data_IF_924787761332
#
_entry.id   IF_924787761332
#
_cell.length_a   1.000
_cell.length_b   1.000
_cell.length_c   1.000
_cell.angle_alpha   90.00
_cell.angle_beta   90.00
_cell.angle_gamma   90.00
#
_symmetry.space_group_name_H-M   'P 1'
#
loop_
_entity.id
_entity.type
_entity.pdbx_description
1 polymer ?
#
# COMPACT_ATOMS: atom_id res chain seq x y z
N UNK A 1 1.87 -2.87 -7.93
CA UNK A 1 3.38 -4.04 -8.43
C UNK A 1 4.05 -2.71 -9.59
N UNK A 2 5.79 -2.78 -9.90
CA UNK A 2 5.66 -2.55 -11.14
C UNK A 2 5.42 -3.09 -12.39
N UNK A 3 5.68 -4.41 -12.42
CA UNK A 3 4.70 -5.13 -13.16
C UNK A 3 3.31 -5.53 -13.16
N UNK A 4 3.04 -5.36 -14.46
CA UNK A 4 1.81 -4.72 -14.47
C UNK A 4 0.69 -6.29 -14.89
N UNK A 5 1.16 -7.68 -14.70
CA UNK A 5 1.23 -8.84 -14.79
C UNK A 5 0.57 -9.55 -13.13
N UNK A 6 1.04 -8.62 -12.29
CA UNK A 6 1.01 -8.36 -10.91
C UNK A 6 0.04 -7.60 -10.21
N UNK A 7 -0.77 -7.17 -11.12
CA UNK A 7 -1.46 -5.81 -10.22
C UNK A 7 -3.01 -6.62 -9.92
N UNK A 8 -3.47 -6.98 -9.52
CA UNK A 8 -4.83 -7.08 -8.96
C UNK A 8 -5.67 -6.32 -8.08
N UNK A 9 -6.46 -6.10 -8.04
CA UNK A 9 -7.78 -5.18 -7.10
C UNK A 9 -8.73 -6.58 -7.37
N UNK A 10 -9.48 -6.02 -5.82
CA UNK A 10 -10.39 -6.94 -5.10
C UNK A 10 -11.20 -5.65 -4.21
N UNK A 11 -12.51 -6.11 -5.00
CA UNK A 11 -13.47 -4.84 -4.58
C UNK A 11 -14.81 -5.29 -4.01
N UNK A 12 -15.24 -4.51 -3.32
CA UNK A 12 -16.33 -4.62 -2.32
C UNK A 12 -17.35 -3.08 -2.42
N UNK A 13 -18.85 -3.33 -2.86
CA UNK A 13 -19.82 -2.04 -2.80
C UNK A 13 -20.56 -2.76 -1.38
N UNK A 14 -20.96 -1.46 -0.81
CA UNK A 14 -21.72 -1.38 -0.03
C UNK A 14 -23.56 -1.43 -0.48
N UNK A 15 -24.16 -2.80 0.07
CA UNK A 15 -25.37 -2.91 -0.33
C UNK A 15 -26.26 -3.26 0.05
N UNK A 16 -27.66 -1.86 1.00
CA UNK A 16 -27.87 -2.05 2.14
C UNK A 16 -27.01 -1.73 3.68
N UNK A 17 -27.14 -2.84 4.16
CA UNK A 17 -26.53 -3.25 5.84
C UNK A 17 -24.91 -3.67 5.27
N UNK A 18 -24.63 -4.76 4.14
CA UNK A 18 -24.29 -5.62 3.98
C UNK A 18 -23.14 -4.96 2.67
N UNK A 19 -21.76 -5.90 2.87
CA UNK A 19 -21.00 -5.48 1.39
C UNK A 19 -21.04 -7.01 0.53
N UNK A 20 -20.80 -6.46 -0.26
CA UNK A 20 -20.54 -7.48 -1.86
C UNK A 20 -19.63 -7.50 -2.78
N UNK A 21 -18.99 -8.62 -2.13
CA UNK A 21 -17.16 -8.70 -2.74
C UNK A 21 -17.43 -9.22 -4.08
N UNK A 22 -16.66 -8.76 -5.28
CA UNK A 22 -16.54 -9.59 -6.69
C UNK A 22 -15.03 -10.51 -6.26
N UNK A 23 -15.01 -10.60 -7.73
CA UNK A 23 -13.93 -11.50 -7.76
C UNK A 23 -12.82 -10.93 -7.86
N UNK A 24 -11.53 -11.05 -7.37
CA UNK A 24 -9.98 -10.15 -7.85
C UNK A 24 -9.59 -10.34 -9.41
N UNK A 25 -9.64 -8.97 -9.90
CA UNK A 25 -9.35 -8.79 -11.25
C UNK A 25 -8.18 -8.10 -11.70
N UNK A 26 -7.65 -8.66 -12.60
CA UNK A 26 -6.67 -7.85 -13.03
C UNK A 26 -6.55 -6.44 -13.73
N UNK A 27 -5.44 -5.60 -12.99
CA UNK A 27 -5.41 -4.23 -13.18
C UNK A 27 -4.91 -4.26 -14.15
N UNK A 28 -5.37 -4.22 -15.57
CA UNK A 28 -4.44 -3.65 -16.97
C UNK A 28 -4.00 -2.40 -16.98
N UNK A 29 -4.94 -1.28 -18.07
CA UNK A 29 -4.22 0.35 -17.77
C UNK A 29 -4.77 0.60 -16.46
N UNK A 30 -3.30 1.26 -15.70
CA UNK A 30 -4.30 2.03 -14.14
C UNK A 30 -5.00 3.21 -14.42
N UNK A 31 -4.41 4.07 -15.61
CA UNK A 31 -5.49 4.76 -16.10
C UNK A 31 -7.13 5.00 -16.04
N UNK A 32 -7.27 3.61 -16.42
CA UNK A 32 -8.96 2.98 -16.46
C UNK A 32 -9.42 2.71 -15.11
N UNK A 33 -8.69 1.78 -14.49
CA UNK A 33 -8.68 1.65 -13.05
C UNK A 33 -8.73 3.13 -12.02
N UNK A 34 -8.58 3.94 -12.24
CA UNK A 34 -8.44 5.22 -11.77
C UNK A 34 -9.56 6.00 -12.54
N UNK A 35 -10.24 5.85 -13.44
CA UNK A 35 -11.25 6.23 -14.65
C UNK A 35 -12.47 5.77 -14.03
N UNK A 36 -12.73 4.50 -13.61
CA UNK A 36 -13.47 3.97 -13.29
C UNK A 36 -14.17 3.79 -11.63
N UNK A 37 -12.91 4.38 -10.89
CA UNK A 37 -13.16 4.52 -9.42
C UNK A 37 -13.63 5.91 -9.14
N UNK A 38 -13.42 6.73 -10.04
CA UNK A 38 -13.85 7.97 -10.05
C UNK A 38 -15.06 8.29 -10.34
N UNK A 39 -15.25 7.62 -11.75
CA UNK A 39 -17.01 7.53 -12.04
C UNK A 39 -17.47 7.21 -10.87
N UNK A 40 -17.65 6.26 -10.18
CA UNK A 40 -18.04 5.69 -9.21
C UNK A 40 -17.90 7.11 -7.98
N UNK A 41 -17.06 7.47 -8.08
CA UNK A 41 -17.00 8.69 -6.72
C UNK A 41 -17.66 9.67 -7.59
N UNK A 42 -18.37 10.14 -8.47
CA UNK A 42 -19.04 10.89 -8.39
C UNK A 42 -20.29 11.23 -7.52
N UNK A 43 -21.02 9.61 -6.78
CA UNK A 43 -21.94 9.81 -5.88
C UNK A 43 -21.93 9.49 -4.56
N UNK A 44 -20.89 8.24 -5.51
CA UNK A 44 -20.52 7.63 -3.82
C UNK A 44 -18.75 7.89 -3.10
N UNK A 45 -18.68 7.67 -1.94
CA UNK A 45 -17.29 7.38 -1.08
C UNK A 45 -16.32 5.96 -1.44
N UNK A 46 -15.55 6.29 -1.97
CA UNK A 46 -14.80 5.27 -2.50
C UNK A 46 -13.55 5.19 -1.69
N UNK A 47 -12.82 4.10 -1.06
CA UNK A 47 -11.75 4.22 -0.05
C UNK A 47 -10.64 2.88 -1.14
N UNK A 48 -9.79 3.60 -1.66
CA UNK A 48 -8.81 2.62 -2.26
C UNK A 48 -7.31 3.06 -1.18
N UNK A 49 -7.53 1.38 -1.56
CA UNK A 49 -6.01 1.03 -0.51
C UNK A 49 -4.86 0.31 -1.22
N UNK A 50 -3.85 0.41 -1.37
CA UNK A 50 -2.69 -0.02 -2.18
C UNK A 50 -1.74 -0.22 -1.25
N UNK A 51 -1.25 -1.42 -1.74
CA UNK A 51 0.19 -2.23 -0.95
C UNK A 51 1.69 -1.60 -1.83
N UNK A 52 1.26 -0.47 -1.45
CA UNK A 52 3.38 0.18 -1.41
C UNK A 52 3.42 1.55 -0.21
N UNK A 53 3.89 1.62 0.05
CA UNK A 53 4.61 2.98 0.85
C UNK A 53 4.04 4.29 0.54
N UNK A 54 3.01 5.11 1.42
CA UNK A 54 2.76 6.42 1.13
C UNK A 54 3.10 7.11 2.10
N UNK A 55 4.10 7.90 1.76
CA UNK A 55 4.51 8.81 2.43
C UNK A 55 5.99 8.85 2.90
N UNK A 56 7.05 9.49 3.35
CA UNK A 56 8.30 9.65 3.91
C UNK A 56 8.58 9.52 5.11
N UNK A 57 9.97 9.38 5.30
CA UNK A 57 10.56 9.28 6.61
C UNK A 57 10.84 10.80 6.83
N UNK A 58 10.21 11.33 8.30
CA UNK A 58 10.63 12.82 8.19
C UNK A 58 11.18 13.62 8.48
N UNK A 59 12.68 12.49 8.93
CA UNK A 59 14.26 13.16 8.63
C UNK A 59 14.87 13.47 7.40
N UNK A 60 14.11 12.67 6.18
CA UNK A 60 14.66 13.05 4.91
C UNK A 60 12.98 14.44 4.53
N UNK A 61 12.21 14.17 4.68
CA UNK A 61 10.93 15.12 4.56
C UNK A 61 11.31 16.49 4.87
N UNK A 62 11.62 17.03 6.22
CA UNK A 62 12.30 17.77 6.54
C UNK A 62 13.10 18.39 5.65
N UNK A 63 14.31 18.10 5.52
CA UNK A 63 15.18 18.56 4.36
C UNK A 63 14.56 18.75 3.37
N UNK A 64 13.41 18.59 2.84
CA UNK A 64 12.88 19.15 0.83
C UNK A 64 12.66 20.87 0.93
N UNK A 65 12.12 21.38 2.51
CA UNK A 65 11.72 22.62 2.50
C UNK A 65 9.84 22.46 2.83
N UNK A 66 8.99 21.40 1.86
CA UNK A 66 7.91 21.35 1.85
C UNK A 66 8.03 21.25 3.68
N UNK A 67 6.11 21.61 3.43
CA UNK A 67 5.51 21.74 5.01
C UNK A 67 5.12 20.53 5.25
N UNK A 68 5.05 19.37 4.47
CA UNK A 68 4.43 17.90 4.62
C UNK A 68 4.46 17.01 3.61
N UNK A 69 4.05 15.83 3.63
CA UNK A 69 4.29 14.88 2.11
C UNK A 69 3.23 15.55 1.22
N UNK A 70 2.11 15.58 1.74
CA UNK A 70 0.95 16.56 0.40
C UNK A 70 1.71 17.81 -0.22
N UNK A 71 1.85 18.28 0.14
CA UNK A 71 2.49 19.87 -0.20
C UNK A 71 3.99 19.37 -1.19
N UNK A 72 4.90 18.44 -0.57
CA UNK A 72 6.02 17.53 -1.33
C UNK A 72 5.65 17.11 -2.66
N UNK A 73 3.98 16.21 -2.65
CA UNK A 73 3.59 15.68 -4.11
C UNK A 73 3.07 16.51 -4.59
N UNK A 74 2.93 18.11 -4.53
CA UNK A 74 2.30 19.14 -5.31
C UNK A 74 3.75 19.94 -5.97
N UNK A 75 4.94 19.87 -5.27
CA UNK A 75 6.07 20.39 -5.63
C UNK A 75 6.66 19.09 -7.07
N UNK A 76 6.53 17.69 -6.19
CA UNK A 76 6.96 16.88 -7.64
C UNK A 76 6.18 16.92 -8.62
N UNK A 77 4.88 17.36 -9.01
CA UNK A 77 4.00 17.63 -9.94
C UNK A 77 4.61 19.10 -10.66
N UNK A 78 5.30 19.92 -10.51
CA UNK A 78 5.45 21.22 -10.95
C UNK A 78 7.19 20.27 -11.81
N UNK A 79 7.37 19.37 -11.79
CA UNK A 79 8.75 18.72 -12.70
C UNK A 79 9.89 19.76 -11.89
N UNK A 80 9.81 20.40 -10.69
CA UNK A 80 11.22 20.92 -9.72
C UNK A 80 12.21 19.85 -9.80
N UNK A 81 11.64 18.41 -9.38
CA UNK A 81 12.45 17.48 -9.20
C UNK A 81 12.45 16.24 -9.97
N UNK A 82 12.84 16.47 -11.28
CA UNK A 82 12.49 15.62 -12.19
C UNK A 82 13.60 13.73 -12.04
N UNK A 83 14.25 14.20 -11.52
CA UNK A 83 15.24 12.95 -10.88
C UNK A 83 14.93 12.36 -9.89
N UNK A 84 13.74 12.34 -8.72
CA UNK A 84 12.91 12.18 -7.87
C UNK A 84 12.75 10.16 -7.81
N UNK A 85 12.34 10.50 -9.47
CA UNK A 85 11.84 8.94 -9.80
C UNK A 85 12.82 8.34 -10.23
N UNK A 86 14.35 8.64 -10.14
CA UNK A 86 15.06 7.96 -10.70
C UNK A 86 15.88 7.45 -9.56
N UNK A 87 16.03 5.95 -10.11
CA UNK A 87 16.98 4.91 -8.78
C UNK A 87 18.52 5.96 -9.36
N UNK A 88 18.90 5.78 -8.60
CA UNK A 88 21.03 5.93 -7.92
C UNK A 88 21.38 4.63 -8.28
N UNK A 89 22.45 4.68 -9.30
CA UNK A 89 23.17 3.61 -9.20
C UNK A 89 24.71 3.25 -8.97
N UNK A 90 25.01 4.38 -8.69
CA UNK A 90 26.23 4.66 -7.78
C UNK A 90 25.86 5.77 -6.22
N UNK A 91 26.78 5.54 -5.65
CA UNK A 91 26.68 6.44 -4.03
C UNK A 91 26.75 7.70 -4.71
N UNK A 92 27.78 8.43 -5.78
CA UNK A 92 27.77 9.70 -5.57
C UNK A 92 26.21 10.58 -6.55
N UNK A 93 26.00 9.55 -6.81
CA UNK A 93 24.15 9.93 -7.46
C UNK A 93 23.12 10.32 -6.69
N UNK A 94 23.20 9.72 -5.28
CA UNK A 94 22.46 9.85 -4.30
C UNK A 94 22.45 11.34 -3.28
N UNK A 95 21.35 11.93 -3.94
CA UNK A 95 20.77 13.35 -3.22
C UNK A 95 19.31 13.49 -2.80
N UNK A 96 19.42 14.51 -2.23
CA UNK A 96 17.93 14.99 -1.91
C UNK A 96 16.79 14.87 -2.97
N UNK A 97 17.48 15.09 -4.09
CA UNK A 97 16.67 15.63 -5.33
C UNK A 97 16.53 13.75 -5.98
N UNK A 98 17.78 12.90 -5.92
CA UNK A 98 17.39 11.38 -6.42
C UNK A 98 17.76 10.62 -5.20
N UNK A 99 16.65 10.34 -4.35
CA UNK A 99 16.85 9.54 -3.11
C UNK A 99 17.14 8.10 -3.38
N UNK A 100 16.27 7.44 -4.05
CA UNK A 100 16.60 5.93 -4.36
C UNK A 100 17.69 5.66 -4.58
N UNK A 101 18.12 4.25 -3.98
CA UNK A 101 19.18 3.54 -4.18
C UNK A 101 19.02 2.09 -3.66
N UNK A 102 20.00 1.44 -4.36
CA UNK A 102 20.09 0.88 -5.35
C UNK A 102 19.74 0.75 -6.54
N UNK A 103 20.08 0.91 -8.10
CA UNK A 103 19.71 0.11 -9.44
C UNK A 103 19.68 -1.29 -9.03
N UNK A 104 20.56 -1.73 -8.66
CA UNK A 104 20.66 -2.70 -8.76
C UNK A 104 22.01 -3.50 -7.81
N UNK A 105 22.34 -4.56 -7.86
CA UNK A 105 23.39 -4.64 -6.70
C UNK A 105 25.32 -5.11 -7.49
N UNK A 106 25.56 -3.53 -7.98
CA UNK A 106 27.04 -3.73 -8.05
C UNK A 106 27.95 -3.85 -7.07
N UNK A 107 29.41 -4.03 -7.14
CA UNK A 107 29.89 -4.41 -5.84
C UNK A 107 30.18 -2.44 -5.43
N UNK A 108 29.96 -2.09 -4.39
CA UNK A 108 30.05 -1.48 -3.35
C UNK A 108 28.77 -0.64 -3.04
N UNK A 109 28.03 -1.82 -3.28
CA UNK A 109 26.40 -0.95 -2.49
C UNK A 109 26.43 -1.07 -0.83
N UNK A 110 26.19 0.12 -0.69
CA UNK A 110 26.40 0.15 0.49
C UNK A 110 25.09 1.22 1.29
N UNK A 111 23.81 0.44 2.60
CA UNK A 111 23.50 1.56 3.52
C UNK A 111 23.78 2.01 3.59
N UNK A 112 25.05 2.09 4.59
CA UNK A 112 25.78 3.91 4.29
C UNK A 112 26.22 4.40 3.50
N UNK A 113 26.22 4.45 2.29
CA UNK A 113 26.07 5.02 1.11
C UNK A 113 24.79 5.93 1.08
N UNK A 114 24.22 5.42 1.19
CA UNK A 114 22.38 5.97 0.83
C UNK A 114 22.45 6.97 2.56
N UNK A 115 22.69 6.83 3.91
CA UNK A 115 22.39 7.43 5.02
C UNK A 115 23.43 8.87 4.70
N UNK A 116 24.82 8.40 4.20
CA UNK A 116 25.58 9.32 3.60
C UNK A 116 25.08 10.72 2.39
N UNK A 117 24.52 10.02 1.79
CA UNK A 117 24.26 10.66 0.55
C UNK A 117 22.72 11.76 0.77
N UNK A 118 21.86 10.92 1.95
CA UNK A 118 20.69 11.35 2.24
C UNK A 118 21.08 12.70 2.95
N UNK A 119 22.46 12.70 3.93
CA UNK A 119 22.78 13.74 4.99
C UNK A 119 21.58 13.15 6.35
N UNK A 120 21.75 11.82 6.46
CA UNK A 120 21.11 11.51 7.85
C UNK A 120 22.40 10.66 8.84
N UNK A 121 21.45 10.85 9.67
CA UNK A 121 22.82 10.45 10.90
C UNK A 121 22.62 8.70 10.83
N UNK A 122 21.68 8.01 10.56
CA UNK A 122 21.30 6.66 10.37
C UNK A 122 20.12 6.02 9.27
N UNK A 123 20.29 4.88 9.00
CA UNK A 123 19.33 3.76 8.27
C UNK A 123 18.50 4.53 9.28
N UNK A 124 18.42 4.22 10.73
CA UNK A 124 16.97 4.19 10.89
C UNK A 124 16.03 5.58 10.80
N UNK A 125 17.03 6.34 10.90
CA UNK A 125 16.49 8.00 10.33
C UNK A 125 15.51 7.96 9.06
N UNK A 126 15.57 6.89 8.22
CA UNK A 126 15.39 6.66 6.56
C UNK A 126 14.10 5.52 7.21
N UNK A 127 13.34 4.80 7.92
CA UNK A 127 12.35 4.20 8.15
C UNK A 127 11.15 5.25 9.15
N UNK A 128 9.70 5.00 8.34
CA UNK A 128 8.71 5.21 9.00
C UNK A 128 8.64 4.93 10.27
N UNK A 129 7.61 5.66 11.32
CA UNK A 129 7.23 4.92 12.48
C UNK A 129 6.62 3.53 12.21
N UNK A 130 5.61 3.43 11.51
CA UNK A 130 4.88 2.45 10.99
C UNK A 130 5.96 1.33 10.87
N UNK A 131 7.32 1.53 10.29
CA UNK A 131 8.38 0.84 9.47
C UNK A 131 9.37 0.15 10.76
N UNK A 132 9.71 0.96 11.74
CA UNK A 132 10.19 0.08 12.62
C UNK A 132 9.95 -0.73 13.43
N UNK A 133 10.85 -1.24 14.45
CA UNK A 133 10.58 -2.61 14.61
C UNK A 133 9.85 -2.39 16.36
N UNK A 134 8.99 -3.74 16.04
CA UNK A 134 8.19 -3.82 17.65
C UNK A 134 8.40 -4.84 18.46
N UNK A 135 8.19 -5.40 19.72
CA UNK A 135 8.31 -6.64 20.03
C UNK A 135 7.83 -7.54 19.76
N UNK A 136 7.23 -7.70 18.77
CA UNK A 136 6.60 -8.95 17.85
C UNK A 136 7.05 -8.94 16.07
N UNK A 137 7.84 -7.97 15.68
CA UNK A 137 7.92 -8.09 14.73
C UNK A 137 9.51 -6.88 14.33
N UNK A 138 10.12 -7.47 13.22
CA UNK A 138 11.33 -6.61 12.61
C UNK A 138 10.91 -5.41 11.97
N UNK A 139 12.12 -4.85 11.64
CA UNK A 139 12.12 -3.12 11.07
C UNK A 139 11.49 -3.63 9.66
N UNK A 140 11.00 -2.87 8.91
CA UNK A 140 10.87 -3.00 7.28
C UNK A 140 11.68 -2.23 6.98
N UNK A 141 12.19 -2.19 5.94
CA UNK A 141 12.89 -1.97 5.03
C UNK A 141 12.87 0.03 4.47
N UNK A 142 13.75 0.62 4.28
CA UNK A 142 13.42 2.20 4.13
C UNK A 142 12.56 1.96 3.08
N UNK A 143 11.81 3.22 2.03
CA UNK A 143 11.23 3.23 1.19
C UNK A 143 12.94 3.89 -0.21
N UNK A 144 13.71 3.97 0.32
CA UNK A 144 15.13 4.75 -0.52
C UNK A 144 15.79 3.68 -0.72
N UNK A 145 15.77 2.11 -0.22
CA UNK A 145 16.28 1.29 -0.62
C UNK A 145 15.77 0.53 -1.48
N UNK A 146 16.16 -0.19 -2.46
CA UNK A 146 15.34 -0.71 -3.68
C UNK A 146 16.08 -2.06 -4.04
N UNK A 147 16.53 -2.42 -3.13
CA UNK A 147 17.34 -3.83 -3.06
C UNK A 147 16.96 -4.94 -1.87
N UNK A 148 16.84 -5.87 -2.50
CA UNK A 148 16.37 -7.28 -1.87
C UNK A 148 15.02 -8.13 -2.15
N UNK A 149 14.56 -8.69 -1.27
CA UNK A 149 12.84 -9.38 -1.25
C UNK A 149 12.14 -8.33 -0.81
N UNK A 150 12.78 -6.98 0.02
CA UNK A 150 11.98 -5.88 0.41
C UNK A 150 11.78 -4.97 -0.23
N UNK A 151 12.03 -4.65 -1.95
CA UNK A 151 11.99 -3.40 -2.69
C UNK A 151 10.90 -2.28 -2.71
N UNK A 152 10.66 -2.01 -1.65
CA UNK A 152 9.10 -1.57 -1.19
C UNK A 152 9.02 -0.02 -2.00
N UNK A 153 10.62 0.54 -2.19
CA UNK A 153 11.31 1.63 -3.07
C UNK A 153 10.64 1.27 -4.63
N UNK A 154 10.32 0.33 -4.97
CA UNK A 154 10.55 0.35 -6.63
C UNK A 154 8.83 0.59 -6.68
N UNK A 155 7.84 0.08 -5.63
CA UNK A 155 6.62 -0.21 -5.83
C UNK A 155 6.01 1.08 -5.42
N UNK A 156 6.72 2.30 -4.36
CA UNK A 156 6.05 3.05 -3.98
C UNK A 156 6.59 3.90 -5.34
N UNK A 157 7.52 4.16 -6.05
CA UNK A 157 7.63 5.09 -7.13
C UNK A 157 7.01 4.91 -8.32
N UNK A 158 6.89 3.70 -8.67
CA UNK A 158 5.65 3.41 -9.52
C UNK A 158 4.09 3.70 -9.30
N UNK A 159 3.74 3.17 -7.76
CA UNK A 159 2.64 4.07 -7.16
C UNK A 159 2.22 5.37 -7.74
N UNK A 160 3.39 6.30 -6.99
CA UNK A 160 3.24 7.79 -7.16
C UNK A 160 2.91 8.08 -8.20
N UNK A 161 4.03 7.90 -9.28
CA UNK A 161 3.82 8.10 -10.14
C UNK A 161 2.77 7.87 -11.21
N UNK A 162 2.07 6.04 -11.20
CA UNK A 162 0.95 5.91 -11.71
C UNK A 162 -0.26 6.25 -11.41
N UNK A 163 -0.41 6.02 -9.86
CA UNK A 163 -1.43 6.19 -8.95
C UNK A 163 -1.70 7.53 -8.18
N UNK A 164 -0.69 7.87 -7.22
CA UNK A 164 -1.35 8.93 -5.97
C UNK A 164 -0.99 10.22 -7.02
N UNK A 165 -0.08 10.44 -7.53
CA UNK A 165 0.13 11.68 -8.77
C UNK A 165 -0.73 11.83 -9.36
N UNK A 166 -1.48 11.01 -9.96
CA UNK A 166 -2.57 11.53 -11.19
C UNK A 166 -4.20 11.58 -10.36
N UNK A 167 -3.95 10.54 -9.05
CA UNK A 167 -5.16 10.29 -8.15
C UNK A 167 -5.42 11.81 -7.41
N UNK A 168 -4.63 12.48 -7.18
CA UNK A 168 -4.71 13.57 -6.45
C UNK A 168 -4.91 14.66 -7.54
N UNK A 169 -4.51 14.65 -8.79
CA UNK A 169 -4.75 15.78 -9.76
C UNK A 169 -6.22 16.03 -10.27
N UNK A 170 -7.02 14.66 -9.77
CA UNK A 170 -8.15 14.48 -9.88
C UNK A 170 -9.24 14.75 -8.65
N UNK A 171 -8.58 15.18 -7.28
CA UNK A 171 -9.00 15.54 -6.10
C UNK A 171 -9.22 14.51 -5.80
N UNK A 172 -8.44 13.44 -5.72
CA UNK A 172 -8.49 12.21 -4.18
C UNK A 172 -7.90 12.52 -3.08
N UNK A 173 -8.54 12.37 -2.30
CA UNK A 173 -7.59 13.03 -0.91
C UNK A 173 -6.66 11.56 -0.07
N UNK A 174 -5.96 11.98 0.63
CA UNK A 174 -4.76 11.33 1.17
C UNK A 174 -5.33 10.72 2.62
N UNK A 175 -4.92 9.31 3.01
CA UNK A 175 -5.33 9.14 4.55
C UNK A 175 -3.71 9.15 5.24
N UNK A 176 -3.29 8.79 5.97
CA UNK A 176 -3.87 10.29 7.42
C UNK A 176 -3.58 11.81 6.99
N UNK A 177 -3.03 11.85 5.98
CA UNK A 177 -2.34 13.33 6.20
C UNK A 177 -3.53 14.44 5.66
N UNK A 178 -4.77 14.39 5.29
CA UNK A 178 -5.54 15.34 4.95
C UNK A 178 -7.02 14.86 6.23
N UNK A 179 -6.35 14.07 7.00
CA UNK A 179 -7.97 13.81 8.14
C UNK A 179 -7.76 12.37 8.61
N UNK A 180 -8.83 12.01 9.43
CA UNK A 180 -9.22 10.61 9.56
C UNK A 180 -10.37 10.26 8.67
N UNK A 181 -10.37 8.55 8.21
CA UNK A 181 -11.61 8.44 7.34
C UNK A 181 -13.28 8.90 7.21
N UNK A 182 -13.66 9.00 8.65
CA UNK A 182 -14.73 9.39 9.14
C UNK A 182 -14.81 10.99 8.75
N UNK A 183 -13.44 11.89 8.60
CA UNK A 183 -13.79 13.15 7.98
C UNK A 183 -13.45 13.19 6.48
N UNK A 184 -12.89 12.47 6.04
CA UNK A 184 -12.88 12.10 4.76
C UNK A 184 -13.98 11.82 4.01
N UNK A 185 -14.93 10.93 4.21
CA UNK A 185 -15.95 10.69 4.14
C UNK A 185 -17.29 11.27 4.06
N UNK A 186 -16.94 12.38 4.69
CA UNK A 186 -17.94 13.65 5.18
C UNK A 186 -18.77 13.90 3.44
N UNK A 187 -17.97 13.61 2.88
CA UNK A 187 -18.12 13.89 1.35
C UNK A 187 -17.85 12.92 0.34
N UNK A 188 -18.84 12.77 -0.95
CA UNK A 188 -18.43 12.00 -2.07
C UNK A 188 -16.96 12.22 -2.14
N UNK A 189 -16.17 11.36 -3.28
CA UNK A 189 -15.22 11.10 -3.53
C UNK A 189 -13.88 9.87 -3.26
N UNK A 190 -12.80 10.08 -3.42
CA UNK A 190 -11.60 9.30 -3.74
C UNK A 190 -10.96 9.32 -2.22
N UNK A 191 -10.54 8.53 -1.93
CA UNK A 191 -9.92 8.52 -0.39
C UNK A 191 -8.82 7.02 -0.75
N UNK A 192 -7.52 7.35 -0.64
CA UNK A 192 -6.10 6.68 -0.76
C UNK A 192 -5.72 6.54 -0.01
N UNK A 193 -5.60 4.90 0.69
CA UNK A 193 -4.63 5.10 1.88
C UNK A 193 -3.69 3.53 1.25
N UNK A 194 -2.44 3.74 2.11
CA UNK A 194 -1.58 2.75 2.19
C UNK A 194 -2.33 1.27 2.94
N UNK A 195 -2.18 -0.21 2.57
CA UNK A 195 -2.50 -1.35 3.03
C UNK A 195 -1.60 -1.96 3.36
N UNK A 196 -1.76 -3.15 4.12
CA UNK A 196 0.01 -4.44 4.07
C UNK A 196 -1.43 -5.65 4.17
N UNK A 197 -1.28 -6.12 3.36
CA UNK A 197 -2.25 -7.25 3.17
C UNK A 197 -1.79 -8.59 4.24
N UNK A 198 -1.15 -8.55 4.65
CA UNK A 198 -0.55 -9.68 5.66
C UNK A 198 -0.77 -9.87 6.71
N UNK A 199 -1.30 -8.66 7.50
CA UNK A 199 -1.70 -8.33 8.60
C UNK A 199 -3.13 -8.56 8.53
N UNK A 200 -4.04 -8.43 7.43
CA UNK A 200 -5.26 -9.19 7.36
C UNK A 200 -5.12 -10.68 7.14
N UNK A 201 -3.88 -11.66 7.53
CA UNK A 201 -4.13 -13.29 7.54
C UNK A 201 -4.38 -13.48 8.93
N UNK A 202 -3.78 -13.02 10.06
CA UNK A 202 -4.16 -13.07 11.43
C UNK A 202 -5.73 -12.70 11.68
N UNK A 203 -5.91 -11.77 11.08
CA UNK A 203 -7.42 -11.55 11.00
C UNK A 203 -8.35 -12.38 10.95
N UNK A 204 -8.54 -12.89 9.46
CA UNK A 204 -9.64 -13.83 8.93
C UNK A 204 -8.90 -15.22 9.23
N UNK A 205 -8.12 -15.72 9.94
CA UNK A 205 -7.22 -16.52 10.61
C UNK A 205 -7.03 -17.62 9.22
N UNK A 206 -6.31 -17.04 8.13
CA UNK A 206 -5.61 -17.22 7.34
C UNK A 206 -4.39 -17.13 6.85
N UNK A 207 -3.80 -17.38 8.00
CA UNK A 207 -2.23 -17.51 8.18
C UNK A 207 -1.58 -18.75 7.31
N UNK A 208 -0.30 -18.30 7.09
CA UNK A 208 0.72 -19.37 6.34
C UNK A 208 1.87 -20.17 7.84
N UNK A 209 1.06 -21.44 8.31
CA UNK A 209 1.73 -21.74 8.88
C UNK A 209 3.75 -22.50 8.36
N UNK A 210 4.39 -22.77 8.83
CA UNK A 210 5.79 -23.31 9.03
C UNK A 210 5.39 -24.69 7.96
N UNK A 211 6.17 -24.53 6.79
CA UNK A 211 6.20 -25.41 5.50
C UNK A 211 5.16 -25.29 4.78
N UNK A 212 3.86 -24.19 5.08
CA UNK A 212 3.13 -23.63 3.92
C UNK A 212 3.64 -22.07 3.26
N UNK A 213 3.25 -22.03 2.39
CA UNK A 213 3.34 -20.59 1.33
C UNK A 213 2.38 -20.08 0.44
N UNK A 214 1.96 -19.05 0.38
CA UNK A 214 1.11 -18.00 0.04
C UNK A 214 1.49 -17.75 -1.98
N UNK A 215 2.50 -18.62 -2.04
CA UNK A 215 2.86 -19.03 -3.24
C UNK A 215 2.43 -20.40 -4.06
N UNK A 216 1.73 -20.95 -3.01
CA UNK A 216 1.55 -22.66 -3.43
C UNK A 216 0.21 -22.40 -3.27
N UNK A 217 -0.31 -22.97 -4.68
CA UNK A 217 -2.20 -22.76 -4.68
C UNK A 217 -2.77 -23.47 -3.49
N UNK A 218 -2.32 -24.45 -3.35
CA UNK A 218 -2.81 -25.80 -2.45
C UNK A 218 -2.73 -25.46 -0.86
N UNK A 219 -1.76 -24.24 -0.45
CA UNK A 219 -1.79 -23.90 0.69
C UNK A 219 -2.87 -22.85 0.84
N UNK A 220 -2.81 -21.78 -0.75
CA UNK A 220 -3.87 -21.00 -0.38
C UNK A 220 -5.91 -21.73 -0.49
N UNK A 221 -5.60 -22.69 -0.97
CA UNK A 221 -6.67 -23.59 -1.23
C UNK A 221 -7.49 -23.76 0.45
N UNK A 222 -6.33 -23.93 1.06
CA UNK A 222 -6.62 -24.38 2.52
C UNK A 222 -6.90 -23.40 3.44
N UNK A 223 -6.66 -21.79 3.12
CA UNK A 223 -7.35 -20.55 3.04
C UNK A 223 -9.17 -20.31 3.24
N UNK A 224 -9.69 -21.28 2.52
CA UNK A 224 -10.85 -21.01 1.62
C UNK A 224 -11.76 -21.30 3.00
N UNK A 225 -11.90 -21.79 3.75
CA UNK A 225 -12.73 -22.35 5.13
C UNK A 225 -13.10 -21.29 6.04
N UNK A 226 -11.52 -19.98 6.44
CA UNK A 226 -11.27 -19.61 7.51
C UNK A 226 -11.85 -18.20 6.33
N UNK A 227 -11.74 -17.77 5.23
CA UNK A 227 -12.40 -16.71 4.64
C UNK A 227 -13.84 -16.90 4.59
N UNK A 228 -14.47 -18.02 4.59
CA UNK A 228 -15.73 -18.03 4.30
C UNK A 228 -16.32 -18.06 5.88
N UNK A 229 -15.91 -18.31 6.71
CA UNK A 229 -16.10 -18.05 7.82
C UNK A 229 -16.07 -16.61 8.80
N UNK A 230 -14.63 -16.22 7.90
CA UNK A 230 -14.99 -14.92 8.18
C UNK A 230 -16.43 -14.05 7.79
N UNK A 231 -16.46 -14.24 6.05
CA UNK A 231 -17.49 -13.50 5.64
C UNK A 231 -18.56 -13.54 6.13
N UNK A 232 -19.22 -14.98 6.48
CA UNK A 232 -20.54 -15.49 7.12
C UNK A 232 -20.74 -14.33 8.75
N UNK A 233 -19.48 -14.33 9.47
CA UNK A 233 -19.36 -13.94 10.48
C UNK A 233 -19.85 -12.52 10.66
N UNK A 234 -19.41 -11.84 9.12
CA UNK A 234 -19.52 -10.28 8.97
C UNK A 234 -20.47 -9.89 8.14
N UNK A 235 -21.62 -11.00 7.83
CA UNK A 235 -22.56 -10.50 6.85
C UNK A 235 -21.82 -9.72 5.25
N UNK A 236 -20.49 -10.51 4.85
CA UNK A 236 -19.86 -9.93 3.91
C UNK A 236 -20.74 -11.30 2.78
N UNK A 237 -21.06 -10.56 2.00
CA UNK A 237 -21.72 -11.59 0.99
C UNK A 237 -20.68 -11.85 -0.29
N UNK A 238 -20.30 -13.00 -0.73
CA UNK A 238 -19.20 -13.31 -1.69
C UNK A 238 -19.76 -13.67 -2.82
N UNK A 239 -19.45 -12.72 -4.00
CA UNK A 239 -20.00 -12.71 -5.05
C UNK A 239 -19.69 -14.66 -5.57
N UNK A 240 -20.39 -15.36 -6.81
CA UNK A 240 -19.91 -16.95 -7.33
C UNK A 240 -18.55 -16.41 -8.02
N UNK A 241 -17.91 -15.43 -8.47
CA UNK A 241 -16.58 -15.56 -8.95
C UNK A 241 -15.52 -15.59 -7.86
N UNK A 242 -16.12 -14.75 -6.76
CA UNK A 242 -15.08 -14.46 -5.77
C UNK A 242 -14.94 -15.82 -4.64
N UNK A 243 -16.11 -16.65 -4.40
CA UNK A 243 -16.47 -17.91 -4.03
C UNK A 243 -15.51 -18.82 -4.75
N UNK A 244 -15.44 -18.78 -6.12
CA UNK A 244 -14.58 -19.87 -6.95
C UNK A 244 -13.27 -19.23 -6.75
N UNK A 245 -12.53 -18.08 -6.66
CA UNK A 245 -11.15 -17.90 -6.60
C UNK A 245 -10.97 -18.19 -5.23
N UNK A 246 -11.70 -18.12 -4.04
CA UNK A 246 -11.59 -18.42 -2.93
C UNK A 246 -11.04 -20.42 -2.92
N UNK A 247 -12.01 -20.80 -3.89
CA UNK A 247 -12.02 -22.86 -3.55
C UNK A 247 -10.87 -22.89 -4.48
N UNK A 248 -10.50 -22.36 -5.61
CA UNK A 248 -9.32 -22.56 -6.40
C UNK A 248 -8.31 -21.79 -5.71
N UNK A 249 -8.04 -21.39 -5.11
CA UNK A 249 -6.74 -20.82 -4.77
C UNK A 249 -6.46 -19.94 -5.41
N UNK A 250 -6.82 -18.96 -5.75
CA UNK A 250 -6.73 -17.76 -6.70
C UNK A 250 -5.79 -18.56 -8.35
N UNK A 251 -5.89 -19.85 -8.62
CA UNK A 251 -5.95 -20.23 -9.55
C UNK A 251 -3.94 -20.77 -9.56
N UNK A 252 -3.52 -21.70 -10.20
CA UNK A 252 -1.86 -22.00 -10.04
C UNK A 252 -0.87 -21.14 -10.45
N UNK A 253 -1.22 -19.85 -10.77
CA UNK A 253 -0.21 -18.77 -11.62
C UNK A 253 0.57 -18.40 -10.37
N UNK A 254 1.58 -18.26 -10.92
CA UNK A 254 2.55 -17.44 -9.73
C UNK A 254 1.52 -15.59 -9.26
N UNK A 255 0.69 -15.53 -10.06
CA UNK A 255 -0.22 -13.94 -9.61
C UNK A 255 -1.03 -14.53 -9.41
N UNK A 256 -1.23 -15.81 -8.45
CA UNK A 256 -2.27 -16.33 -7.71
C UNK A 256 -2.22 -15.76 -6.05
N UNK A 257 -0.94 -15.57 -6.03
CA UNK A 257 -0.65 -14.56 -4.80
C UNK A 257 -1.24 -13.37 -4.41
N UNK A 258 -0.96 -12.64 -5.46
CA UNK A 258 -1.20 -11.01 -5.91
C UNK A 258 -2.83 -10.84 -5.55
N UNK A 259 -3.31 -11.85 -6.07
CA UNK A 259 -5.11 -12.31 -5.99
C UNK A 259 -5.15 -11.89 -4.69
N UNK A 260 -4.44 -13.28 -3.86
CA UNK A 260 -5.37 -13.55 -2.72
C UNK A 260 -4.85 -12.15 -1.64
N UNK A 261 -3.84 -11.57 -1.99
CA UNK A 261 -3.11 -10.43 -1.05
C UNK A 261 -4.33 -9.15 -1.21
N UNK A 262 -4.76 -8.94 -2.48
CA UNK A 262 -5.35 -7.84 -2.71
C UNK A 262 -7.15 -8.51 -2.31
N UNK A 263 -7.38 -9.51 -1.91
CA UNK A 263 -8.76 -9.99 -1.71
C UNK A 263 -8.33 -9.35 0.51
N UNK A 264 -7.15 -10.05 0.60
CA UNK A 264 -6.54 -9.42 2.50
C UNK A 264 -6.78 -8.49 2.59
N UNK A 265 -6.19 -7.47 1.80
CA UNK A 265 -6.31 -6.14 1.58
C UNK A 265 -7.07 -5.64 1.43
N UNK A 266 -8.77 -6.05 1.16
CA UNK A 266 -9.78 -5.39 0.88
C UNK A 266 -10.32 -6.38 2.59
N UNK A 267 -10.26 -7.55 2.56
CA UNK A 267 -10.82 -7.87 3.96
C UNK A 267 -10.32 -6.97 5.00
N UNK A 268 -9.00 -6.37 5.37
CA UNK A 268 -8.52 -5.14 6.32
C UNK A 268 -9.70 -3.73 6.35
N UNK A 269 -9.45 -3.85 4.90
CA UNK A 269 -10.68 -2.48 4.59
C UNK A 269 -11.88 -2.38 5.22
N UNK A 270 -12.80 -3.50 4.83
CA UNK A 270 -14.06 -3.70 5.66
C UNK A 270 -14.47 -3.26 6.93
N UNK A 271 -13.31 -4.12 7.52
CA UNK A 271 -13.84 -4.26 9.13
C UNK A 271 -13.00 -2.59 9.50
N UNK A 272 -12.51 -1.75 9.03
CA UNK A 272 -12.41 -0.30 9.18
C UNK A 272 -13.40 0.41 8.57
N UNK A 273 -13.47 0.11 7.49
CA UNK A 273 -15.09 0.78 6.62
C UNK A 273 -16.60 0.46 7.98
N UNK A 274 -16.38 -0.69 8.70
CA UNK A 274 -17.87 -0.95 9.33
C UNK A 274 -17.47 -0.14 10.56
N UNK A 275 -16.18 -0.09 11.43
CA UNK A 275 -16.02 0.58 12.48
C UNK A 275 -15.39 -0.87 13.62
N UNK A 276 -15.35 -1.83 12.86
CA UNK A 276 -14.79 -3.31 13.89
C UNK A 276 -13.36 -3.27 14.10
N UNK A 277 -12.75 -2.73 13.18
CA UNK A 277 -11.01 -2.09 13.63
C UNK A 277 -10.65 -0.82 13.99
N UNK A 278 -10.07 0.11 14.29
CA UNK A 278 -9.89 1.44 14.23
C UNK A 278 -8.81 1.41 12.98
N UNK A 279 -9.01 2.81 12.04
CA UNK A 279 -8.14 2.97 11.08
C UNK A 279 -6.76 2.99 11.23
N UNK A 280 -6.43 3.29 12.66
CA UNK A 280 -4.59 3.06 13.16
C UNK A 280 -4.89 3.43 15.11
N UNK A 281 -3.87 2.02 15.21
CA UNK A 281 -3.84 2.01 17.02
C UNK A 281 -3.69 3.59 17.53
N UNK A 282 -2.26 4.42 16.58
CA UNK A 282 -1.99 5.64 16.54
C UNK A 282 -1.18 6.50 15.67
N UNK A 283 -1.68 7.67 15.44
CA UNK A 283 -0.77 8.20 14.42
C UNK A 283 -0.35 9.59 15.19
N UNK A 284 0.67 9.96 14.91
CA UNK A 284 1.56 11.01 16.20
C UNK A 284 1.03 12.23 14.76
N UNK A 285 0.97 13.31 15.15
CA UNK A 285 0.91 14.95 14.42
C UNK A 285 2.20 14.53 13.04
N UNK A 286 3.70 13.99 13.72
CA UNK A 286 4.44 14.21 13.02
C UNK A 286 4.29 13.21 11.76
N UNK A 287 3.68 12.31 12.38
CA UNK A 287 3.36 10.84 10.89
C UNK A 287 2.62 11.31 10.24
N UNK A 288 1.46 12.50 10.54
CA UNK A 288 0.03 12.66 9.82
C UNK A 288 1.15 13.59 8.81
N UNK A 289 1.95 14.52 9.09
CA UNK A 289 2.59 15.26 8.41
C UNK A 289 3.40 14.88 7.60
N UNK A 290 4.63 13.81 7.47
CA UNK A 290 5.03 13.07 6.52
C UNK A 290 4.91 11.59 5.85
N UNK A 291 4.86 11.13 7.23
CA UNK A 291 5.35 9.64 7.23
C UNK A 291 3.72 8.40 6.53
N UNK A 292 2.85 9.34 6.89
CA UNK A 292 1.74 8.02 6.50
C UNK A 292 1.56 7.17 7.80
N UNK A 293 0.50 6.39 7.45
CA UNK A 293 0.34 5.12 7.98
C UNK A 293 -0.20 4.15 7.52
N UNK A 294 -0.19 3.00 7.95
CA UNK A 294 -1.01 1.47 7.25
C UNK A 294 -2.52 1.43 8.04
N UNK A 295 -2.83 1.14 7.40
CA UNK A 295 -4.44 1.23 7.41
C UNK A 295 -4.80 -0.25 8.51
N UNK A 296 -5.32 -0.11 9.56
CA UNK A 296 -5.73 -0.71 10.64
C UNK A 296 -4.67 -1.37 11.37
N UNK A 297 -3.48 -0.56 11.20
CA UNK A 297 -2.39 -0.78 11.87
C UNK A 297 -1.72 0.15 13.29
#
# INVERSE_FOLDING_TARGET
SKHSRKRWAATARRVGSSWEVSAPERVGLVQEFLHQAFASAGHDRVLLGFDFPIGLPEAYGVQTGARGFVDFLDLLRTNAWPEFFEVAQRPDQISLRRPFYPQGAPKGVTRAALVAGLGVSSFNELLRASERATSYRQAACSIFWTLGGNQVGKAALAGWQEVVIPARRRGARLWPFEGTLAELAVLPGVVIAETYPAEAYRLVGAEFSRGESKRRMADRCRKAEAIFAWAAAHGVRLAPGAQQAILDGFGPLSAGEDAFDALMGLVKMIEVADGRRPEATEVQDRSRAWEGWILAR
#
